data_IF_489759553870
#
_entry.id   IF_489759553870
#
_cell.length_a   1.000
_cell.length_b   1.000
_cell.length_c   1.000
_cell.angle_alpha   90.00
_cell.angle_beta   90.00
_cell.angle_gamma   90.00
#
_symmetry.space_group_name_H-M   'P 1'
#
loop_
_entity.id
_entity.type
_entity.pdbx_description
1 polymer ?
#
# COMPACT_ATOMS: atom_id res chain seq x y z
N UNK A 1 -0.32 1.34 -18.08
CA UNK A 1 -1.73 2.14 -17.98
C UNK A 1 -0.87 3.05 -16.83
N UNK A 2 -1.27 4.36 -17.00
CA UNK A 2 -0.83 5.49 -16.30
C UNK A 2 -1.79 5.64 -15.03
N UNK A 3 -1.12 5.45 -13.48
CA UNK A 3 -1.42 5.75 -12.23
C UNK A 3 -1.30 6.77 -11.29
N UNK A 4 -2.16 7.32 -10.49
CA UNK A 4 -1.87 8.30 -9.40
C UNK A 4 -1.27 8.28 -8.91
N UNK A 5 -0.16 7.85 -8.24
CA UNK A 5 0.98 7.83 -7.15
C UNK A 5 0.75 8.84 -5.97
N UNK A 6 0.35 8.33 -4.76
CA UNK A 6 0.33 9.30 -4.04
C UNK A 6 1.13 8.21 -2.46
N UNK A 7 2.12 8.89 -1.78
CA UNK A 7 2.91 8.76 -1.32
C UNK A 7 3.53 9.69 -0.15
N UNK A 8 2.93 9.20 1.23
CA UNK A 8 2.96 9.03 2.42
C UNK A 8 3.61 8.87 3.60
N UNK A 9 5.04 8.30 3.19
CA UNK A 9 5.54 7.92 4.04
C UNK A 9 6.24 9.06 4.75
N UNK A 10 6.33 10.32 4.18
CA UNK A 10 6.87 11.19 4.95
C UNK A 10 5.86 12.56 4.42
N UNK A 11 6.67 13.78 3.92
CA UNK A 11 5.99 14.89 3.46
C UNK A 11 4.94 14.08 2.43
N UNK A 12 3.63 14.32 1.73
CA UNK A 12 2.55 14.32 1.06
C UNK A 12 2.99 14.58 -0.39
N UNK A 13 3.69 13.51 -1.13
CA UNK A 13 4.07 14.08 -2.81
C UNK A 13 3.32 12.98 -3.36
N UNK A 14 2.82 13.53 -4.45
CA UNK A 14 2.02 13.03 -6.15
C UNK A 14 2.93 13.01 -7.42
N UNK A 15 2.91 11.89 -7.45
CA UNK A 15 3.76 12.09 -8.86
C UNK A 15 2.57 10.81 -10.11
N UNK A 16 3.22 10.40 -10.78
CA UNK A 16 2.70 9.22 -11.84
C UNK A 16 3.75 7.94 -11.82
N UNK A 17 2.81 6.78 -11.97
CA UNK A 17 3.78 5.60 -11.77
C UNK A 17 2.75 5.04 -13.32
N UNK A 18 3.51 4.10 -13.72
CA UNK A 18 3.67 3.27 -14.88
C UNK A 18 4.00 2.18 -15.09
N UNK A 19 3.36 0.76 -15.61
CA UNK A 19 4.55 -0.47 -16.06
C UNK A 19 4.47 -0.61 -17.36
N UNK A 20 5.36 -1.01 -17.80
CA UNK A 20 5.66 -1.46 -19.37
C UNK A 20 6.22 -2.75 -19.50
N UNK A 21 5.98 -3.96 -20.07
CA UNK A 21 7.41 -4.95 -20.39
C UNK A 21 8.62 -4.46 -20.57
N UNK A 22 8.31 -3.20 -21.57
CA UNK A 22 9.60 -3.11 -22.38
C UNK A 22 10.44 -2.12 -21.43
N UNK A 23 10.00 -1.30 -20.54
CA UNK A 23 10.83 -0.51 -20.07
C UNK A 23 10.69 -0.28 -18.48
N UNK A 24 9.92 -1.60 -18.16
CA UNK A 24 10.10 -1.83 -16.25
C UNK A 24 8.87 -0.49 -16.00
N UNK A 25 9.52 -0.52 -14.29
CA UNK A 25 8.58 0.58 -13.49
C UNK A 25 9.08 2.05 -13.95
N UNK A 26 8.23 2.58 -14.34
CA UNK A 26 8.45 3.97 -14.63
C UNK A 26 7.91 5.12 -13.44
N UNK A 27 8.55 5.70 -13.06
CA UNK A 27 8.36 7.01 -11.96
C UNK A 27 8.73 8.18 -12.09
N UNK A 28 7.28 9.49 -12.30
CA UNK A 28 7.80 10.54 -12.54
C UNK A 28 8.03 11.43 -11.41
N UNK A 29 8.70 12.53 -11.85
CA UNK A 29 8.93 13.28 -10.50
C UNK A 29 7.61 13.33 -9.52
N UNK A 30 8.09 13.77 -8.21
CA UNK A 30 6.94 13.59 -7.43
C UNK A 30 7.21 15.40 -6.68
N UNK A 31 5.73 16.03 -6.48
CA UNK A 31 5.40 16.97 -5.93
C UNK A 31 4.81 16.98 -4.56
N UNK A 32 5.67 18.05 -3.66
CA UNK A 32 4.52 18.25 -2.42
C UNK A 32 3.14 18.39 -2.37
N UNK A 33 2.33 18.28 -1.35
CA UNK A 33 1.09 19.16 -1.75
C UNK A 33 0.99 19.08 0.31
N UNK A 34 0.26 19.87 -0.03
CA UNK A 34 0.23 19.84 1.31
C UNK A 34 -1.65 20.11 2.19
N UNK A 35 -2.41 20.26 0.79
CA UNK A 35 -3.65 19.58 0.96
C UNK A 35 -4.25 18.78 0.43
N UNK A 36 -5.34 17.99 0.75
CA UNK A 36 -5.75 16.91 -0.16
C UNK A 36 -6.70 17.76 -1.57
N UNK A 37 -7.19 18.90 -1.48
CA UNK A 37 -7.52 19.76 -2.00
C UNK A 37 -7.00 20.50 -3.29
N UNK A 38 -5.42 20.10 -2.94
CA UNK A 38 -4.69 20.85 -4.14
C UNK A 38 -4.50 19.92 -5.17
N UNK A 39 -4.80 18.31 -4.66
CA UNK A 39 -4.89 17.20 -5.86
C UNK A 39 -6.41 16.54 -6.20
N UNK A 40 -7.20 17.28 -5.64
CA UNK A 40 -8.81 16.34 -5.55
C UNK A 40 -9.32 16.06 -7.31
N UNK A 41 -8.79 16.65 -8.10
CA UNK A 41 -9.38 16.60 -9.17
C UNK A 41 -8.53 15.89 -10.09
N UNK A 42 -6.89 15.73 -9.64
CA UNK A 42 -6.54 14.51 -10.11
C UNK A 42 -7.23 13.31 -9.75
N UNK A 43 -7.24 13.33 -8.29
CA UNK A 43 -7.60 11.90 -7.87
C UNK A 43 -8.88 11.64 -8.15
N UNK A 44 -9.72 12.05 -8.34
CA UNK A 44 -11.35 12.28 -8.69
C UNK A 44 -11.49 11.17 -10.00
N UNK A 45 -10.52 11.75 -11.01
CA UNK A 45 -10.00 10.91 -12.39
C UNK A 45 -9.36 9.59 -12.59
N UNK A 46 -8.67 9.53 -11.47
CA UNK A 46 -7.86 8.59 -11.59
C UNK A 46 -7.84 7.46 -11.04
N UNK A 47 -7.10 6.35 -11.18
CA UNK A 47 -7.19 5.05 -10.27
C UNK A 47 -5.78 5.45 -9.51
N UNK A 48 -5.62 5.65 -7.83
CA UNK A 48 -4.43 5.95 -7.42
C UNK A 48 -3.76 4.63 -6.70
N UNK A 49 -2.33 4.84 -7.03
CA UNK A 49 -1.30 3.44 -6.16
C UNK A 49 -1.15 4.68 -4.79
N UNK A 50 -1.18 4.26 -3.75
CA UNK A 50 -1.05 4.97 -2.50
C UNK A 50 0.39 3.97 -1.65
N UNK A 51 1.35 4.68 -1.32
CA UNK A 51 2.82 4.18 -0.58
C UNK A 51 2.35 5.09 0.66
N UNK A 52 2.82 4.44 2.16
CA UNK A 52 3.11 5.10 3.44
C UNK A 52 4.22 4.17 4.32
N UNK A 53 3.83 4.53 5.36
CA UNK A 53 4.76 3.90 6.35
C UNK A 53 4.71 2.63 6.57
N UNK A 54 3.81 2.24 6.22
CA UNK A 54 3.55 0.42 5.93
C UNK A 54 4.14 -0.21 4.86
N UNK A 55 5.01 0.31 3.88
CA UNK A 55 5.45 0.09 2.79
C UNK A 55 7.06 -0.70 3.35
N UNK A 56 7.14 -1.70 1.96
CA UNK A 56 8.30 -1.66 2.59
C UNK A 56 9.52 -0.93 2.13
N UNK A 57 10.35 -0.86 2.01
CA UNK A 57 11.76 -0.19 1.92
C UNK A 57 12.63 -0.70 0.43
N UNK A 58 12.92 0.41 -0.31
CA UNK A 58 14.00 -0.59 -1.53
C UNK A 58 14.84 -0.99 -1.24
N UNK A 59 14.91 -2.41 -2.51
CA UNK A 59 14.90 -2.62 -3.49
C UNK A 59 12.88 -3.11 -3.87
N UNK A 60 12.70 -3.30 -2.61
CA UNK A 60 11.40 -4.14 -2.44
C UNK A 60 9.98 -3.41 -3.10
N UNK A 61 10.15 -2.09 -2.61
CA UNK A 61 8.90 -0.97 -2.74
C UNK A 61 8.92 -1.65 -4.62
N UNK A 62 9.99 -0.95 -5.19
CA UNK A 62 9.87 -1.36 -6.69
C UNK A 62 9.49 -2.58 -7.29
N UNK A 63 9.51 -3.31 -6.54
CA UNK A 63 9.01 -5.08 -7.01
C UNK A 63 7.35 -4.95 -6.49
N UNK A 64 7.27 -4.37 -5.30
CA UNK A 64 5.75 -4.29 -5.17
C UNK A 64 4.91 -3.48 -5.57
N UNK A 65 5.32 -2.11 -6.20
CA UNK A 65 4.94 -1.68 -7.27
C UNK A 65 4.80 -2.08 -8.54
N UNK A 66 5.33 -2.60 -9.16
CA UNK A 66 5.62 -3.46 -10.54
C UNK A 66 4.28 -4.16 -10.20
N UNK A 67 4.06 -5.60 -9.33
CA UNK A 67 3.55 -6.73 -9.05
C UNK A 67 2.02 -5.51 -9.04
N UNK A 68 1.51 -4.70 -8.35
CA UNK A 68 0.15 -4.11 -8.29
C UNK A 68 -0.26 -3.88 -9.32
N UNK A 69 1.13 -2.79 -10.21
CA UNK A 69 0.37 -2.71 -11.29
C UNK A 69 0.03 -3.53 -12.53
N UNK A 70 0.91 -4.72 -12.37
CA UNK A 70 0.49 -5.79 -13.23
C UNK A 70 -1.18 -6.66 -12.83
N UNK A 71 -1.10 -6.41 -12.04
CA UNK A 71 -2.19 -7.45 -11.27
C UNK A 71 -3.31 -7.52 -10.79
N UNK A 72 -4.26 -8.03 -10.58
CA UNK A 72 -6.00 -7.58 -10.47
C UNK A 72 -6.26 -7.09 -8.53
N UNK A 73 -5.45 -7.54 -7.89
CA UNK A 73 -5.48 -7.29 -6.36
C UNK A 73 -5.51 -5.65 -6.18
N UNK A 74 -6.09 -5.53 -5.61
CA UNK A 74 -5.70 -4.10 -4.53
C UNK A 74 -5.21 -3.55 -3.67
N UNK A 75 -4.38 -4.56 -2.82
CA UNK A 75 -3.94 -4.53 -1.09
C UNK A 75 -2.57 -5.52 -1.25
N UNK A 76 -1.26 -5.00 -0.88
CA UNK A 76 -0.55 -5.92 -0.91
C UNK A 76 -0.31 -6.27 0.30
N UNK A 77 1.02 -7.33 0.97
CA UNK A 77 0.69 -7.89 2.32
C UNK A 77 2.32 -8.20 2.17
N UNK A 78 2.81 -8.03 3.90
CA UNK A 78 4.09 -8.43 4.00
C UNK A 78 4.23 -9.80 5.14
N UNK A 79 5.26 -10.50 5.24
CA UNK A 79 5.44 -11.43 5.88
C UNK A 79 5.52 -11.21 7.55
N UNK A 80 5.03 -11.84 8.83
CA UNK A 80 4.93 -11.23 9.45
C UNK A 80 6.34 -12.05 10.27
N UNK A 81 7.33 -11.00 10.66
CA UNK A 81 8.87 -11.03 11.14
C UNK A 81 8.89 -11.31 12.82
N UNK A 82 8.01 -10.43 13.06
CA UNK A 82 7.92 -10.25 14.83
C UNK A 82 7.15 -11.74 15.23
N UNK A 83 7.32 -12.25 16.41
CA UNK A 83 6.55 -12.73 17.37
C UNK A 83 5.09 -12.67 17.68
N UNK A 84 4.21 -13.40 17.19
CA UNK A 84 3.06 -13.20 18.18
C UNK A 84 2.84 -14.29 18.89
N UNK A 85 1.60 -13.16 20.06
CA UNK A 85 1.26 -13.40 20.99
C UNK A 85 -0.28 -13.66 20.92
N UNK A 86 -1.35 -14.48 21.40
CA UNK A 86 -2.55 -13.95 22.10
C UNK A 86 -2.63 -14.01 23.02
N UNK A 87 -3.38 -12.72 23.71
CA UNK A 87 -3.59 -12.56 24.90
C UNK A 87 -4.99 -12.45 25.47
N UNK A 88 -4.87 -12.48 26.79
CA UNK A 88 -6.75 -12.75 27.22
C UNK A 88 -6.85 -10.97 27.74
N UNK A 89 -8.01 -11.46 28.23
CA UNK A 89 -9.02 -9.93 28.63
C UNK A 89 -8.24 -9.41 29.63
N UNK A 90 -7.48 -10.25 30.40
CA UNK A 90 -6.38 -9.71 31.65
C UNK A 90 -5.02 -9.79 30.94
N UNK A 91 -4.70 -9.54 29.54
CA UNK A 91 -3.26 -9.23 29.59
C UNK A 91 -2.75 -9.60 29.61
N UNK A 92 -2.79 -11.04 30.05
CA UNK A 92 -1.87 -12.37 29.88
C UNK A 92 -1.87 -12.93 28.59
N UNK A 93 -0.83 -13.15 28.21
CA UNK A 93 -0.22 -14.43 27.20
C UNK A 93 -0.68 -15.66 27.46
N UNK A 94 -1.96 -16.40 26.45
CA UNK A 94 -2.35 -17.51 26.59
C UNK A 94 -1.65 -18.30 25.86
N UNK A 95 -1.45 -17.81 24.42
CA UNK A 95 -0.53 -18.89 23.44
C UNK A 95 0.71 -18.34 22.60
N UNK A 96 1.61 -18.83 22.54
CA UNK A 96 2.34 -17.99 21.11
C UNK A 96 1.44 -18.70 19.60
N UNK A 97 1.57 -17.82 18.82
CA UNK A 97 0.72 -17.71 17.60
C UNK A 97 2.39 -18.22 16.27
N UNK A 98 2.08 -19.25 15.42
CA UNK A 98 2.72 -19.19 14.47
C UNK A 98 2.63 -18.66 13.24
N UNK A 99 3.28 -17.24 13.05
CA UNK A 99 4.01 -16.24 12.62
C UNK A 99 3.50 -16.77 10.94
N UNK A 100 3.45 -17.84 10.67
CA UNK A 100 3.59 -18.97 9.00
C UNK A 100 2.27 -18.19 8.59
N UNK A 101 1.54 -18.73 9.50
CA UNK A 101 -0.05 -18.57 9.40
C UNK A 101 -0.67 -17.34 9.06
N UNK A 102 -0.31 -16.13 9.30
CA UNK A 102 -0.20 -15.04 9.09
C UNK A 102 0.43 -13.93 8.33
N UNK A 103 -0.48 -12.49 7.64
CA UNK A 103 0.15 -11.90 6.87
C UNK A 103 -0.72 -10.73 7.34
N UNK A 104 0.50 -9.61 7.16
CA UNK A 104 0.10 -8.47 7.37
C UNK A 104 0.11 -7.41 6.06
N UNK A 105 -0.68 -7.02 6.17
CA UNK A 105 -1.74 -5.58 5.16
C UNK A 105 -0.30 -4.43 5.16
N UNK A 106 0.00 -4.63 3.58
CA UNK A 106 0.34 -2.72 3.89
C UNK A 106 0.70 -2.39 2.58
N UNK A 107 1.01 -1.33 2.24
CA UNK A 107 1.57 -0.67 0.97
C UNK A 107 2.47 -0.87 0.12
N UNK A 108 2.19 -0.38 -0.76
CA UNK A 108 1.50 0.13 -1.65
C UNK A 108 -0.40 -0.43 -2.16
N UNK A 109 -0.88 0.35 -2.07
CA UNK A 109 -2.61 -0.25 -2.54
C UNK A 109 -2.93 0.34 -3.64
N UNK A 110 -3.70 -0.18 -4.61
CA UNK A 110 -4.68 0.37 -5.77
C UNK A 110 -5.74 1.03 -5.41
N UNK A 111 -6.06 2.18 -5.20
CA UNK A 111 -7.65 2.67 -5.00
C UNK A 111 -8.01 3.36 -5.99
N UNK A 112 -9.37 3.38 -6.37
CA UNK A 112 -10.18 4.38 -7.05
C UNK A 112 -9.98 5.54 -6.36
N UNK A 113 -10.19 6.95 -7.51
CA UNK A 113 -10.02 8.17 -7.31
C UNK A 113 -11.53 8.33 -5.90
N UNK A 114 -12.82 7.43 -6.09
CA UNK A 114 -13.91 7.97 -5.52
C UNK A 114 -13.57 7.66 -4.33
N UNK A 115 -12.98 6.38 -3.49
CA UNK A 115 -13.01 5.82 -2.38
C UNK A 115 -11.99 6.76 -1.75
N UNK A 116 -10.74 7.09 -2.56
CA UNK A 116 -10.03 8.45 -2.01
C UNK A 116 -10.69 9.75 -1.32
N UNK A 117 -11.61 10.03 -2.35
CA UNK A 117 -11.88 11.15 -2.04
C UNK A 117 -13.04 10.86 -0.75
N UNK A 118 -13.94 10.10 -0.68
CA UNK A 118 -15.10 9.90 0.11
C UNK A 118 -14.06 9.40 1.68
N UNK A 119 -12.59 9.40 1.71
CA UNK A 119 -11.81 8.64 2.77
C UNK A 119 -11.05 10.18 3.49
N UNK A 120 -10.81 11.22 2.49
CA UNK A 120 -10.82 12.38 3.04
C UNK A 120 -11.64 13.95 2.86
N UNK A 121 -12.88 13.26 2.74
CA UNK A 121 -14.23 14.20 2.78
C UNK A 121 -14.77 13.63 4.73
N UNK A 122 -13.84 12.59 5.37
CA UNK A 122 -14.29 11.88 6.83
C UNK A 122 -12.96 12.08 7.46
N UNK A 123 -11.46 12.48 6.66
CA UNK A 123 -10.70 12.14 7.42
C UNK A 123 -9.75 13.21 7.12
N UNK A 124 -8.79 13.55 8.24
CA UNK A 124 -8.26 14.91 7.64
C UNK A 124 -6.40 14.65 7.61
N UNK A 125 -6.11 13.50 7.57
CA UNK A 125 -4.92 12.72 7.21
C UNK A 125 -4.47 11.36 6.90
N UNK A 126 -4.18 11.10 6.26
CA UNK A 126 -4.42 9.47 5.60
C UNK A 126 -4.03 8.70 6.66
N UNK A 127 -4.40 7.85 6.87
CA UNK A 127 -4.55 6.28 7.80
C UNK A 127 -4.94 4.86 7.06
N UNK A 128 -4.29 4.20 6.36
CA UNK A 128 -4.50 3.10 5.79
C UNK A 128 -5.14 1.92 7.07
N UNK A 129 -5.52 1.59 8.13
CA UNK A 129 -6.56 0.69 8.77
C UNK A 129 -7.97 1.78 8.18
N UNK A 130 -8.10 3.56 8.60
CA UNK A 130 -9.33 3.37 8.78
C UNK A 130 -9.92 3.94 7.41
N UNK A 131 -8.82 3.75 6.33
CA UNK A 131 -9.30 3.30 4.87
C UNK A 131 -9.65 2.08 4.55
N UNK A 132 -9.34 1.17 4.90
CA UNK A 132 -9.24 -0.04 4.99
C UNK A 132 -11.12 -0.26 5.15
N UNK A 133 -11.17 0.19 6.80
CA UNK A 133 -12.81 0.19 7.39
C UNK A 133 -13.19 0.72 6.85
N UNK A 134 -13.58 2.19 6.18
CA UNK A 134 -14.29 3.02 5.06
C UNK A 134 -14.72 1.83 3.76
N UNK A 135 -13.89 1.46 3.00
CA UNK A 135 -14.08 0.82 2.12
C UNK A 135 -14.35 -0.96 1.85
N UNK A 136 -15.16 -1.61 2.85
CA UNK A 136 -15.04 -2.95 3.11
C UNK A 136 -14.35 -3.79 2.54
N UNK A 137 -13.01 -4.01 2.59
CA UNK A 137 -12.35 -5.17 1.56
C UNK A 137 -12.54 -6.23 1.90
N UNK A 138 -12.66 -7.13 1.31
CA UNK A 138 -12.68 -8.49 1.50
C UNK A 138 -11.71 -9.21 1.45
N UNK A 139 -11.50 -10.27 1.84
CA UNK A 139 -10.46 -11.62 1.59
C UNK A 139 -9.91 -11.63 -0.31
N UNK A 140 -10.58 -11.33 -0.74
CA UNK A 140 -10.33 -11.26 -2.04
C UNK A 140 -9.52 -10.28 -2.54
N UNK A 141 -9.49 -9.29 -2.12
CA UNK A 141 -8.83 -8.18 -2.47
C UNK A 141 -7.20 -7.88 -2.38
N UNK A 142 -6.62 -9.06 -1.74
CA UNK A 142 -5.27 -8.96 -1.18
C UNK A 142 -4.26 -9.95 -2.15
N UNK A 143 -3.39 -9.94 -1.57
CA UNK A 143 -2.47 -10.39 -2.76
C UNK A 143 -1.58 -10.67 -1.74
N UNK A 144 -0.36 -11.85 -1.60
CA UNK A 144 1.28 -12.12 -0.72
C UNK A 144 1.89 -11.49 -1.83
N UNK A 145 2.98 -11.04 -1.66
CA UNK A 145 4.32 -11.21 -2.45
C UNK A 145 5.63 -11.71 -1.49
N UNK A 146 6.06 -12.94 -1.58
CA UNK A 146 7.17 -13.01 -1.42
C UNK A 146 8.25 -12.57 -2.66
N UNK A 147 8.63 -11.49 -1.56
CA UNK A 147 10.14 -10.90 -2.35
C UNK A 147 10.99 -12.51 -2.00
N UNK A 148 11.60 -12.95 -2.97
CA UNK A 148 12.19 -13.84 -3.02
C UNK A 148 13.46 -12.72 -3.45
N UNK A 149 14.24 -13.14 -2.31
CA UNK A 149 15.62 -12.55 -2.52
C UNK A 149 16.57 -12.39 -4.00
N UNK A 150 16.59 -11.45 -4.54
CA UNK A 150 17.31 -11.01 -5.77
C UNK A 150 18.48 -11.33 -4.76
N UNK A 151 19.14 -12.35 -4.49
CA UNK A 151 20.94 -12.82 -4.06
C UNK A 151 21.13 -12.52 -6.25
N UNK A 152 21.80 -11.37 -6.39
CA UNK A 152 23.14 -10.77 -7.44
C UNK A 152 23.90 -11.67 -7.26
N UNK A 153 24.45 -12.67 -8.36
CA UNK A 153 25.76 -13.75 -8.23
C UNK A 153 26.90 -12.84 -7.74
N UNK A 154 27.53 -12.69 -7.19
CA UNK A 154 28.94 -12.40 -7.39
C UNK A 154 29.42 -12.72 -8.74
#
# INVERSE_FOLDING_TARGET
MKYLLLNFKEMPTYGWIEYSEEKGLILSEQKMFSSFLDIKDLVNTKTCIIVDALATDEPTLSISLENILKSNYSITTQKVTNALKKIDSTGKVVSHLNRENYQRLSTPIKASGHSISQYFDKNSSWDFEKYLRLNNHSYKDYQTFEAELILEPK
#
